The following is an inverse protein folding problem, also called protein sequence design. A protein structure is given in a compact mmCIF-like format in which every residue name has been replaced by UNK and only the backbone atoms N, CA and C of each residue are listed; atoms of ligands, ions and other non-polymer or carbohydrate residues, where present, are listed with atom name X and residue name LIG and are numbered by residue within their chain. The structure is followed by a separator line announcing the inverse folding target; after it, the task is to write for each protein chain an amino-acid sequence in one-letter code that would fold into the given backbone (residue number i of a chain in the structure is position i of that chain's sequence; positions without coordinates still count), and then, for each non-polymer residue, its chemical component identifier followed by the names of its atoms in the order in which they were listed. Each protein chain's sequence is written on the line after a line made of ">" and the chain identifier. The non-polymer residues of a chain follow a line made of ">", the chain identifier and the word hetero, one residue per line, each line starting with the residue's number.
data_IF_857102599484
#
_entry.id   IF_857102599484
#
_cell.length_a   1.000
_cell.length_b   1.000
_cell.length_c   1.000
_cell.angle_alpha   90.00
_cell.angle_beta   90.00
_cell.angle_gamma   90.00
#
_symmetry.space_group_name_H-M   'P 1'
#
loop_
_entity.id
_entity.type
_entity.pdbx_description
1 polymer ?
#
# COMPACT_ATOMS: atom_id res chain seq x y z
N UNK A 1 3.98 -50.57 29.72
CA UNK A 1 4.36 -49.70 29.69
C UNK A 1 4.31 -49.44 28.19
N UNK A 2 3.54 -48.32 27.70
CA UNK A 2 3.48 -47.91 26.51
C UNK A 2 4.17 -46.79 25.79
N UNK A 3 5.08 -47.05 24.84
CA UNK A 3 6.09 -46.26 24.43
C UNK A 3 5.56 -45.71 23.85
N UNK A 4 5.50 -44.49 23.57
CA UNK A 4 4.92 -43.38 22.62
C UNK A 4 5.96 -43.32 21.11
N UNK A 5 5.97 -43.23 20.37
CA UNK A 5 7.14 -43.18 18.95
C UNK A 5 7.23 -41.26 19.59
N UNK A 6 8.08 -41.03 19.51
CA UNK A 6 8.96 -39.37 19.45
C UNK A 6 8.89 -39.11 17.61
N UNK A 7 8.15 -38.77 17.32
CA UNK A 7 7.72 -37.48 15.84
C UNK A 7 9.22 -36.54 16.61
N UNK A 8 10.46 -36.86 15.97
CA UNK A 8 11.13 -35.89 15.47
C UNK A 8 10.59 -35.10 14.49
N UNK A 9 10.08 -34.11 14.75
CA UNK A 9 9.92 -32.44 13.95
C UNK A 9 10.76 -32.42 13.26
N UNK A 10 10.93 -32.34 12.07
CA UNK A 10 12.60 -32.02 10.99
C UNK A 10 12.05 -30.21 11.64
N UNK A 11 13.26 -29.64 11.82
CA UNK A 11 13.26 -28.57 11.88
C UNK A 11 12.93 -27.77 10.78
N UNK A 12 12.11 -26.87 10.72
CA UNK A 12 11.54 -25.89 9.59
C UNK A 12 12.91 -25.34 9.30
N UNK A 13 13.27 -25.43 7.65
CA UNK A 13 14.35 -24.82 7.63
C UNK A 13 14.22 -23.35 7.54
N UNK A 14 15.43 -22.47 8.24
CA UNK A 14 15.43 -21.16 8.70
C UNK A 14 15.28 -20.46 7.03
N UNK A 15 14.71 -19.34 7.07
CA UNK A 15 14.23 -18.16 5.91
C UNK A 15 15.59 -17.41 6.27
N UNK A 16 16.78 -17.87 5.02
CA UNK A 16 17.77 -17.02 4.92
C UNK A 16 17.53 -15.86 3.98
N UNK A 17 18.42 -14.72 4.01
CA UNK A 17 18.43 -13.46 3.45
C UNK A 17 18.04 -13.79 2.16
N UNK A 18 19.44 -14.94 2.02
CA UNK A 18 19.56 -15.07 0.69
C UNK A 18 18.66 -15.78 -0.31
N UNK A 19 17.87 -17.13 0.61
CA UNK A 19 16.48 -17.69 0.26
C UNK A 19 14.95 -16.78 -0.31
N UNK A 20 15.36 -15.15 0.88
CA UNK A 20 14.39 -14.52 -0.03
C UNK A 20 14.94 -13.44 -0.67
N UNK A 21 15.75 -13.03 -0.88
CA UNK A 21 16.44 -12.59 -2.41
C UNK A 21 15.98 -13.41 -3.78
N UNK A 22 16.55 -14.57 -3.40
CA UNK A 22 16.22 -15.47 -4.82
C UNK A 22 14.58 -15.68 -5.44
N UNK A 23 14.10 -15.78 -4.62
CA UNK A 23 12.38 -15.91 -4.49
C UNK A 23 12.10 -14.48 -4.54
N UNK A 24 12.63 -13.42 -4.28
CA UNK A 24 11.59 -12.22 -4.81
C UNK A 24 12.09 -11.86 -5.69
N UNK A 25 13.59 -12.20 -6.31
CA UNK A 25 14.01 -11.71 -8.08
C UNK A 25 13.77 -12.46 -8.85
N UNK A 26 13.20 -14.03 -8.38
CA UNK A 26 12.42 -14.86 -9.50
C UNK A 26 11.10 -14.24 -9.60
N UNK A 27 10.16 -13.74 -8.49
CA UNK A 27 8.87 -13.43 -9.08
C UNK A 27 8.85 -12.25 -9.68
N UNK A 28 9.80 -11.43 -9.13
CA UNK A 28 10.09 -9.95 -10.45
C UNK A 28 10.67 -10.59 -11.73
N UNK A 29 11.34 -11.20 -11.89
CA UNK A 29 11.92 -11.61 -13.25
C UNK A 29 10.58 -12.38 -13.91
N UNK A 30 9.47 -12.93 -13.51
CA UNK A 30 8.45 -13.91 -13.78
C UNK A 30 7.33 -12.84 -14.06
N UNK A 31 7.30 -11.79 -13.38
CA UNK A 31 6.05 -10.81 -13.90
C UNK A 31 6.37 -8.90 -14.32
N UNK A 32 7.75 -9.39 -14.25
CA UNK A 32 7.68 -7.27 -14.40
C UNK A 32 9.63 -7.36 -15.86
N UNK A 33 9.02 -7.18 -17.04
CA UNK A 33 10.24 -7.12 -17.63
C UNK A 33 10.36 -5.83 -18.34
N UNK A 34 11.29 -5.37 -16.86
CA UNK A 34 12.13 -3.88 -17.32
C UNK A 34 13.32 -3.43 -17.68
N UNK A 35 13.74 -4.74 -18.69
CA UNK A 35 14.89 -4.34 -19.65
C UNK A 35 14.42 -5.22 -20.79
N UNK A 36 14.36 -4.96 -21.92
CA UNK A 36 15.25 -5.65 -23.15
C UNK A 36 16.39 -6.81 -23.09
N UNK A 37 16.30 -8.02 -23.94
CA UNK A 37 16.97 -8.72 -24.08
C UNK A 37 18.28 -8.21 -24.74
N UNK A 38 18.45 -7.18 -25.65
CA UNK A 38 19.55 -6.67 -25.71
C UNK A 38 19.98 -5.55 -25.18
N UNK A 39 19.67 -5.42 -23.87
CA UNK A 39 20.11 -4.61 -22.68
C UNK A 39 21.45 -4.84 -22.52
N UNK A 40 22.73 -3.86 -22.20
CA UNK A 40 23.98 -3.87 -21.95
C UNK A 40 23.84 -4.15 -20.16
N UNK A 41 22.22 -3.93 -19.79
CA UNK A 41 21.85 -4.17 -18.27
C UNK A 41 21.03 -5.09 -18.13
N UNK A 42 21.60 -6.29 -17.18
CA UNK A 42 20.80 -7.26 -17.10
C UNK A 42 19.22 -6.96 -15.92
N UNK A 43 17.84 -7.69 -16.57
CA UNK A 43 17.14 -7.07 -15.99
C UNK A 43 17.38 -7.60 -14.32
N UNK A 44 18.00 -9.23 -13.68
CA UNK A 44 18.27 -9.46 -12.75
C UNK A 44 18.86 -8.17 -11.95
N UNK A 45 20.05 -7.77 -12.36
CA UNK A 45 20.92 -7.15 -11.51
C UNK A 45 20.15 -5.26 -11.47
N UNK A 46 19.29 -5.30 -12.26
CA UNK A 46 18.50 -3.78 -12.19
C UNK A 46 17.19 -3.85 -10.95
N UNK A 47 16.89 -5.33 -10.57
CA UNK A 47 16.10 -5.65 -9.76
C UNK A 47 16.73 -6.30 -8.42
N UNK A 48 18.30 -6.51 -8.54
CA UNK A 48 19.17 -6.86 -7.16
C UNK A 48 19.25 -5.16 -6.78
N UNK A 49 19.73 -4.42 -7.60
CA UNK A 49 19.57 -2.95 -6.98
C UNK A 49 19.05 -2.38 -6.21
N UNK A 50 17.55 -2.08 -7.41
CA UNK A 50 16.54 -1.54 -6.78
C UNK A 50 16.12 -2.59 -5.03
N UNK A 51 15.91 -3.73 -4.91
CA UNK A 51 15.77 -4.54 -3.75
C UNK A 51 16.70 -4.06 -2.43
N UNK A 52 18.09 -3.52 -3.48
CA UNK A 52 19.00 -3.31 -2.13
C UNK A 52 18.82 -1.70 -1.96
N UNK A 53 19.01 -1.19 -2.69
CA UNK A 53 18.32 0.34 -2.45
C UNK A 53 17.15 0.37 -1.71
N UNK A 54 15.80 -0.02 -1.93
CA UNK A 54 14.65 -0.61 -0.90
C UNK A 54 15.06 -0.51 0.32
N UNK A 55 15.80 -1.57 0.67
CA UNK A 55 15.89 -2.88 2.22
C UNK A 55 17.03 -1.60 2.59
N UNK A 56 17.34 -0.95 2.31
CA UNK A 56 18.15 -0.23 3.03
C UNK A 56 17.68 1.53 3.11
N UNK A 57 17.02 1.91 2.66
CA UNK A 57 16.48 3.35 2.06
C UNK A 57 17.00 4.06 1.75
N UNK A 58 18.33 3.43 0.80
CA UNK A 58 19.41 3.97 0.55
C UNK A 58 19.02 4.36 -1.22
N UNK A 59 19.59 6.08 -1.46
CA UNK A 59 19.40 6.42 -2.90
C UNK A 59 20.25 5.35 -4.27
N UNK A 60 19.50 5.31 -5.09
CA UNK A 60 20.35 4.65 -5.92
C UNK A 60 21.24 4.50 -6.47
N UNK A 61 21.75 6.03 -6.08
CA UNK A 61 23.07 6.41 -6.55
C UNK A 61 24.11 6.17 -5.32
N UNK A 62 23.67 6.04 -4.44
CA UNK A 62 24.80 5.43 -3.11
C UNK A 62 24.92 4.06 -3.19
N UNK A 63 23.65 3.16 -3.85
CA UNK A 63 23.50 2.05 -3.71
C UNK A 63 24.62 1.26 -5.14
N UNK A 64 24.08 2.01 -6.10
CA UNK A 64 25.55 1.69 -7.04
C UNK A 64 26.66 2.04 -6.99
N UNK A 65 27.31 3.39 -6.49
CA UNK A 65 28.50 3.18 -5.91
C UNK A 65 28.86 2.17 -4.74
N UNK A 66 28.62 1.38 -4.12
CA UNK A 66 29.20 0.20 -3.67
C UNK A 66 28.61 -0.80 -3.82
N UNK A 67 28.70 -1.09 -5.23
CA UNK A 67 28.49 -2.60 -6.07
C UNK A 67 29.34 -2.71 -7.01
N UNK A 68 29.97 -3.64 -6.94
CA UNK A 68 30.68 -3.73 -8.44
C UNK A 68 30.19 -4.25 -9.54
N UNK A 69 30.53 -3.80 -11.01
CA UNK A 69 30.05 -4.30 -12.16
C UNK A 69 28.65 -3.87 -12.00
N UNK A 70 28.03 -3.11 -11.72
CA UNK A 70 26.63 -2.32 -12.05
C UNK A 70 26.48 -1.16 -12.93
N UNK A 71 25.71 -0.89 -13.56
CA UNK A 71 25.76 0.68 -13.85
C UNK A 71 25.43 1.55 -12.74
N UNK A 72 26.04 2.76 -13.61
CA UNK A 72 25.65 4.10 -12.42
C UNK A 72 24.19 4.51 -12.53
N UNK A 73 24.34 5.38 -11.22
CA UNK A 73 22.47 5.40 -10.70
C UNK A 73 22.09 6.31 -11.98
N UNK A 74 22.87 7.13 -13.10
CA UNK A 74 22.07 7.24 -14.55
C UNK A 74 22.11 6.68 -14.97
N UNK A 75 22.59 5.45 -15.49
CA UNK A 75 22.79 4.33 -16.17
C UNK A 75 21.13 3.56 -15.45
N UNK A 76 21.15 3.43 -14.15
CA UNK A 76 19.97 2.63 -13.47
C UNK A 76 18.16 3.58 -14.27
N UNK A 77 18.53 5.04 -13.95
CA UNK A 77 17.43 5.30 -14.20
C UNK A 77 17.50 5.80 -15.65
N UNK A 78 18.16 5.63 -16.47
CA UNK A 78 18.23 5.38 -18.13
C UNK A 78 17.22 4.22 -18.57
N UNK A 79 17.42 3.23 -17.78
CA UNK A 79 16.42 2.26 -17.92
C UNK A 79 15.19 2.19 -17.43
N UNK A 80 15.08 2.82 -16.27
CA UNK A 80 13.99 2.92 -15.36
C UNK A 80 12.56 4.15 -16.10
N UNK A 81 13.45 4.64 -16.73
CA UNK A 81 13.04 5.93 -17.80
C UNK A 81 12.10 5.53 -18.94
N UNK A 82 12.28 3.69 -19.27
CA UNK A 82 11.86 3.29 -20.08
C UNK A 82 10.10 2.54 -19.94
N UNK A 83 10.08 2.75 -18.97
CA UNK A 83 9.02 2.28 -18.09
C UNK A 83 8.10 3.54 -18.41
N UNK A 84 7.54 3.40 -19.61
CA UNK A 84 6.78 4.17 -19.58
C UNK A 84 5.07 4.12 -19.43
N UNK A 85 4.73 3.20 -19.31
CA UNK A 85 3.27 2.37 -19.45
C UNK A 85 3.25 2.44 -17.95
N UNK A 86 2.69 3.30 -17.10
CA UNK A 86 2.58 3.04 -15.33
C UNK A 86 1.15 2.16 -15.12
N UNK A 87 0.45 2.29 -15.88
CA UNK A 87 -0.88 1.58 -15.91
C UNK A 87 -0.70 -0.26 -16.03
N UNK A 88 0.27 -0.32 -17.39
CA UNK A 88 0.77 -1.83 -17.41
C UNK A 88 1.83 -2.53 -16.18
N UNK A 89 2.53 -1.39 -15.42
CA UNK A 89 3.64 -1.56 -14.54
C UNK A 89 2.40 -2.03 -12.96
N UNK A 90 1.59 -1.05 -12.63
CA UNK A 90 0.56 -1.29 -12.06
C UNK A 90 0.04 -3.21 -11.92
N UNK A 91 -0.43 -3.31 -13.07
CA UNK A 91 -0.80 -4.65 -13.22
C UNK A 91 0.00 -5.77 -13.37
N UNK A 92 1.50 -5.30 -13.84
CA UNK A 92 2.25 -6.23 -13.53
C UNK A 92 3.17 -6.63 -12.52
N UNK A 93 3.40 -5.42 -11.39
CA UNK A 93 3.09 -5.56 -9.66
C UNK A 93 1.68 -6.30 -9.02
N UNK A 94 0.89 -5.87 -9.84
CA UNK A 94 -0.46 -6.44 -8.89
C UNK A 94 -0.01 -8.12 -8.95
N UNK A 95 0.24 -8.84 -10.50
CA UNK A 95 0.27 -10.09 -10.38
C UNK A 95 1.17 -10.79 -9.85
N UNK A 96 2.46 -10.19 -9.60
CA UNK A 96 3.45 -10.55 -8.59
C UNK A 96 3.37 -10.98 -7.32
N UNK A 97 2.61 -9.69 -6.84
CA UNK A 97 2.29 -9.76 -5.39
C UNK A 97 0.50 -11.13 -5.37
N UNK A 98 0.02 -10.83 -6.44
CA UNK A 98 -1.00 -12.03 -6.24
C UNK A 98 -0.81 -13.49 -6.40
N UNK A 99 0.29 -13.81 -7.27
CA UNK A 99 0.95 -14.87 -7.08
C UNK A 99 1.44 -15.81 -6.04
N UNK A 100 2.03 -14.86 -5.25
CA UNK A 100 2.84 -15.33 -3.82
C UNK A 100 1.13 -15.24 -3.08
N UNK A 101 -0.12 -15.20 -3.09
CA UNK A 101 -0.60 -14.88 -1.57
C UNK A 101 -0.92 -15.91 -1.29
N UNK A 102 -0.63 -16.96 -0.03
CA UNK A 102 -0.98 -17.60 0.83
C UNK A 102 -2.27 -18.46 0.61
N UNK A 103 -2.76 -19.56 0.26
CA UNK A 103 -4.03 -20.67 0.23
C UNK A 103 -4.99 -20.06 1.20
N UNK A 104 -4.40 -20.48 1.69
CA UNK A 104 -4.89 -19.77 3.68
C UNK A 104 -5.84 -18.37 3.45
N UNK A 105 -5.44 -17.48 2.83
CA UNK A 105 -5.46 -16.33 2.94
C UNK A 105 -7.32 -15.98 1.87
N UNK A 106 -7.25 -16.84 0.62
CA UNK A 106 -8.50 -16.76 0.01
C UNK A 106 -9.72 -17.76 0.79
N UNK A 107 -9.21 -18.29 1.49
CA UNK A 107 -10.81 -18.89 3.31
C UNK A 107 -10.85 -18.16 3.80
N UNK A 108 -11.56 -18.19 4.06
CA UNK A 108 -12.77 -16.96 5.28
C UNK A 108 -13.34 -15.43 5.18
N UNK A 109 -12.87 -14.87 6.11
CA UNK A 109 -12.84 -13.18 6.24
C UNK A 109 -11.77 -12.89 7.29
N UNK A 110 -11.41 -11.79 6.31
CA UNK A 110 -10.18 -11.08 6.84
C UNK A 110 -10.07 -9.75 7.24
N UNK A 111 -9.45 -8.94 7.88
CA UNK A 111 -8.70 -8.11 8.70
C UNK A 111 -7.98 -7.37 7.50
N UNK A 112 -8.46 -6.40 6.61
CA UNK A 112 -8.01 -5.75 5.32
C UNK A 112 -7.79 -4.41 5.98
N UNK A 113 -6.26 -3.87 5.44
CA UNK A 113 -6.22 -2.00 5.88
C UNK A 113 -5.96 -1.83 4.34
N UNK A 114 -6.42 -0.22 4.00
CA UNK A 114 -5.91 0.42 2.90
C UNK A 114 -5.24 1.56 3.28
N UNK A 115 -4.35 1.67 2.82
CA UNK A 115 -3.02 2.73 3.04
C UNK A 115 -2.77 3.68 1.76
N UNK A 116 -2.72 4.97 2.35
CA UNK A 116 -2.62 5.69 1.24
C UNK A 116 -0.95 6.62 1.29
N UNK A 117 0.16 6.03 0.85
CA UNK A 117 1.31 6.39 0.32
C UNK A 117 1.42 7.93 -0.51
N UNK A 118 1.87 8.69 -0.34
CA UNK A 118 2.20 10.04 -1.02
C UNK A 118 3.70 10.43 -0.91
N UNK A 119 4.28 10.09 -2.28
CA UNK A 119 5.50 10.14 -2.41
C UNK A 119 6.17 11.52 -3.26
N UNK A 120 6.68 12.44 -2.34
CA UNK A 120 6.64 14.33 -2.89
C UNK A 120 7.27 14.15 -3.99
N UNK A 121 6.97 15.19 -4.86
CA UNK A 121 6.93 15.40 -6.10
C UNK A 121 7.96 16.70 -6.32
N UNK A 122 9.00 17.10 -6.61
CA UNK A 122 9.43 18.65 -6.69
C UNK A 122 10.19 19.10 -8.19
N UNK A 123 9.35 18.37 -9.19
CA UNK A 123 9.88 19.01 -10.40
C UNK A 123 8.49 19.31 -11.28
N UNK A 124 8.59 19.69 -12.78
CA UNK A 124 7.74 19.64 -13.52
C UNK A 124 7.23 18.53 -14.16
N UNK A 125 6.38 18.30 -14.05
CA UNK A 125 5.59 16.47 -14.57
C UNK A 125 5.79 16.83 -16.22
N UNK A 126 6.15 15.45 -16.58
CA UNK A 126 5.89 15.77 -18.28
C UNK A 126 4.50 15.28 -18.43
N UNK A 127 4.10 15.48 -20.05
CA UNK A 127 2.43 15.16 -20.12
C UNK A 127 2.38 13.67 -19.64
N UNK A 128 2.90 12.89 -20.08
CA UNK A 128 2.50 11.42 -19.81
C UNK A 128 2.55 11.24 -18.07
N UNK A 129 3.41 11.92 -16.96
CA UNK A 129 3.32 12.08 -15.59
C UNK A 129 2.38 12.57 -15.15
N UNK A 130 1.69 13.84 -15.47
CA UNK A 130 0.76 14.80 -15.58
C UNK A 130 -0.36 14.03 -14.39
N UNK A 131 -0.75 12.91 -15.00
CA UNK A 131 -2.20 12.35 -14.78
C UNK A 131 -2.29 11.68 -13.20
N UNK A 132 -0.64 11.41 -13.16
CA UNK A 132 -0.17 10.40 -11.65
C UNK A 132 0.27 11.79 -10.92
N UNK A 133 0.49 13.26 -10.65
CA UNK A 133 1.06 13.39 -10.15
C UNK A 133 -0.80 14.13 -9.26
N UNK A 134 -0.86 13.41 -8.13
CA UNK A 134 -1.73 13.67 -6.99
C UNK A 134 -1.84 15.18 -6.17
N UNK A 135 -2.97 15.69 -6.11
CA UNK A 135 -2.74 17.22 -5.23
C UNK A 135 -3.14 16.65 -3.74
N UNK A 136 -2.25 17.03 -3.15
CA UNK A 136 -2.71 17.20 -1.56
C UNK A 136 -2.17 18.41 -0.86
N UNK A 137 -2.66 18.41 0.46
CA UNK A 137 -2.20 19.41 1.39
C UNK A 137 -0.40 19.45 1.52
N UNK A 138 0.11 20.93 1.46
CA UNK A 138 2.08 20.35 1.78
C UNK A 138 2.16 19.56 2.52
N UNK A 139 2.96 19.07 2.48
CA UNK A 139 3.68 18.23 3.24
C UNK A 139 5.68 17.82 2.29
N UNK A 140 6.44 18.11 3.64
CA UNK A 140 7.60 17.76 2.41
C UNK A 140 8.10 19.08 1.71
N UNK A 141 7.70 20.12 1.57
CA UNK A 141 8.02 21.36 0.76
C UNK A 141 7.08 21.48 -0.45
N UNK A 142 6.16 20.73 -0.65
CA UNK A 142 5.48 20.65 -2.11
C UNK A 142 4.18 20.19 -1.49
N UNK A 143 3.70 20.03 -2.75
CA UNK A 143 1.77 20.10 -2.72
C UNK A 143 1.54 18.99 -3.90
N UNK A 144 2.55 18.49 -4.59
CA UNK A 144 2.55 17.45 -5.59
C UNK A 144 3.29 16.28 -5.27
N UNK A 145 2.81 14.75 -5.20
CA UNK A 145 2.81 13.84 -4.88
C UNK A 145 2.65 12.70 -5.71
N UNK A 146 3.70 11.83 -6.41
CA UNK A 146 3.15 10.55 -6.44
C UNK A 146 2.37 9.84 -5.68
N UNK A 147 1.14 9.42 -5.91
CA UNK A 147 0.20 8.74 -4.63
C UNK A 147 -0.01 7.18 -5.03
N UNK A 148 0.16 6.23 -4.06
CA UNK A 148 0.04 4.67 -3.85
C UNK A 148 -1.42 4.38 -2.77
N UNK A 149 -2.30 4.25 -3.45
CA UNK A 149 -3.03 3.18 -2.42
C UNK A 149 -2.33 1.49 -2.42
N UNK A 150 -2.26 1.13 -1.82
CA UNK A 150 -2.12 -0.48 -0.86
C UNK A 150 -3.31 -1.09 -0.12
N UNK A 151 -3.38 -1.95 -0.70
CA UNK A 151 -4.45 -2.87 0.49
C UNK A 151 -3.90 -4.42 0.94
N UNK A 152 -3.84 -4.68 1.95
CA UNK A 152 -3.05 -5.56 2.40
C UNK A 152 -4.24 -6.13 3.64
N UNK A 153 -4.07 -7.73 4.02
CA UNK A 153 -4.77 -8.20 4.97
C UNK A 153 -3.58 -8.64 6.08
N UNK A 154 -4.06 -7.90 7.61
CA UNK A 154 -3.89 -7.97 8.90
C UNK A 154 -4.13 -9.72 9.04
N UNK A 155 -2.29 -9.94 9.52
CA UNK A 155 -2.21 -11.24 10.11
C UNK A 155 -1.44 -10.96 11.47
N UNK A 156 -1.47 -12.03 12.44
CA UNK A 156 -0.70 -11.94 13.67
C UNK A 156 0.90 -11.73 13.54
N UNK A 157 0.97 -10.77 13.75
CA UNK A 157 2.62 -10.21 13.71
C UNK A 157 3.39 -10.28 12.35
N UNK A 158 2.35 -10.41 10.90
CA UNK A 158 2.68 -9.73 9.64
C UNK A 158 1.64 -9.08 8.71
N UNK A 159 1.76 -8.63 7.61
CA UNK A 159 1.03 -8.25 6.55
C UNK A 159 1.66 -9.21 5.31
N UNK A 160 -0.29 -9.55 4.77
CA UNK A 160 0.31 -9.92 3.33
C UNK A 160 -0.40 -8.53 2.44
N UNK A 161 0.22 -8.24 1.65
CA UNK A 161 0.30 -7.15 0.49
C UNK A 161 -0.71 -8.15 -1.09
N UNK A 162 -1.70 -7.38 -1.16
CA UNK A 162 -2.42 -8.04 -1.95
C UNK A 162 -2.69 -7.17 -3.39
N UNK A 163 -2.22 -6.00 -3.50
CA UNK A 163 -2.52 -5.57 -4.65
C UNK A 163 -2.14 -3.58 -4.14
N UNK A 164 -1.82 -3.19 -5.28
CA UNK A 164 -1.10 -1.56 -5.21
C UNK A 164 -2.12 -0.92 -6.24
N UNK A 165 -2.20 0.39 -6.25
CA UNK A 165 -3.42 1.09 -7.19
C UNK A 165 -2.56 2.60 -7.02
N UNK A 166 -2.07 3.06 -8.45
CA UNK A 166 -2.11 4.40 -8.86
C UNK A 166 -2.73 4.93 -8.18
N UNK A 167 -2.82 6.18 -7.60
CA UNK A 167 -3.96 7.32 -7.13
C UNK A 167 -3.72 8.52 -8.44
N UNK A 168 -5.14 8.11 -9.23
CA UNK A 168 -4.43 9.69 -10.38
C UNK A 168 -4.99 10.81 -9.97
N UNK A 169 -4.19 12.00 -10.43
CA UNK A 169 -4.73 12.76 -10.00
C UNK A 169 -6.46 13.60 -9.78
N UNK A 170 -6.96 13.13 -10.19
CA UNK A 170 -8.56 13.35 -10.24
C UNK A 170 -9.24 12.51 -9.56
N UNK A 171 -8.65 11.55 -9.16
CA UNK A 171 -9.43 10.82 -8.29
C UNK A 171 -9.66 10.62 -7.52
N UNK A 172 -11.12 10.54 -6.91
CA UNK A 172 -11.36 10.52 -5.86
C UNK A 172 -11.05 9.51 -4.68
N UNK A 173 -11.00 9.47 -3.49
CA UNK A 173 -10.89 8.56 -2.43
C UNK A 173 -11.85 7.13 -1.90
N UNK A 174 -13.10 7.76 -2.08
CA UNK A 174 -14.42 7.38 -2.68
C UNK A 174 -13.49 5.40 -4.09
N UNK A 175 -13.25 6.50 -5.18
CA UNK A 175 -12.81 5.34 -6.57
C UNK A 175 -12.30 4.77 -5.63
N UNK A 176 -11.06 5.24 -4.96
CA UNK A 176 -9.81 4.16 -4.97
C UNK A 176 -10.06 3.36 -4.22
N UNK A 177 -11.08 3.22 -3.09
CA UNK A 177 -11.26 2.48 -2.22
C UNK A 177 -12.05 1.29 -2.88
N UNK A 178 -12.60 1.76 -3.66
CA UNK A 178 -14.14 0.94 -4.84
C UNK A 178 -12.89 0.10 -5.21
N UNK A 179 -12.32 0.58 -6.15
CA UNK A 179 -11.38 -0.11 -6.90
C UNK A 179 -10.31 -1.13 -6.26
N UNK A 180 -9.88 -0.98 -4.77
CA UNK A 180 -9.07 -1.88 -4.73
C UNK A 180 -10.24 -3.26 -3.56
N UNK A 181 -11.39 -2.69 -3.03
CA UNK A 181 -12.15 -3.77 -2.68
C UNK A 181 -12.85 -4.02 -4.14
N UNK A 182 -13.01 -4.40 -4.97
CA UNK A 182 -13.38 -4.52 -6.55
C UNK A 182 -12.11 -5.44 -6.70
N UNK A 183 -11.12 -5.29 -6.89
CA UNK A 183 -9.85 -6.13 -6.54
C UNK A 183 -9.67 -7.51 -5.84
N UNK A 184 -10.09 -7.39 -4.27
CA UNK A 184 -10.51 -8.17 -3.22
C UNK A 184 -11.73 -9.42 -3.42
N UNK A 185 -12.41 -8.47 -4.03
CA UNK A 185 -13.65 -9.66 -4.67
C UNK A 185 -13.18 -10.57 -5.54
N UNK A 186 -12.26 -9.64 -6.90
CA UNK A 186 -11.62 -10.70 -8.11
C UNK A 186 -10.85 -12.03 -7.59
N UNK A 187 -9.81 -11.48 -6.17
CA UNK A 187 -9.36 -12.61 -5.21
C UNK A 187 -9.94 -13.31 -4.37
N UNK A 188 -11.40 -13.22 -4.66
CA UNK A 188 -12.34 -14.03 -3.57
C UNK A 188 -12.22 -13.78 -2.31
N UNK A 189 -11.55 -12.28 -1.92
CA UNK A 189 -10.63 -12.70 -0.40
C UNK A 189 -12.26 -11.80 0.00
N UNK A 190 -12.54 -11.86 0.85
CA UNK A 190 -14.26 -11.43 1.92
C UNK A 190 -13.03 -10.63 3.44
N UNK A 191 -13.95 -9.38 3.10
CA UNK A 191 -13.72 -8.60 4.54
C UNK A 191 -14.36 -8.65 5.72
N UNK A 192 -13.62 -8.80 6.86
CA UNK A 192 -14.10 -8.63 7.71
C UNK A 192 -14.46 -7.33 8.64
N UNK A 193 -13.54 -6.60 8.13
CA UNK A 193 -13.56 -5.17 8.38
C UNK A 193 -12.27 -4.49 7.72
N UNK A 194 -13.02 -3.29 6.99
CA UNK A 194 -11.82 -2.34 6.89
C UNK A 194 -10.77 -1.58 7.79
N UNK A 195 -9.58 -1.59 7.83
CA UNK A 195 -9.15 -0.59 8.40
C UNK A 195 -8.96 0.51 7.53
N UNK A 196 -8.80 1.79 7.72
CA UNK A 196 -8.30 2.91 6.84
C UNK A 196 -7.63 4.18 7.96
N UNK A 197 -6.48 5.03 7.07
CA UNK A 197 -5.98 5.72 7.52
C UNK A 197 -7.00 7.08 7.72
N UNK A 198 -6.09 7.93 8.77
CA UNK A 198 -7.20 9.62 8.82
C UNK A 198 -6.96 10.40 7.15
N UNK A 199 -6.22 9.71 6.47
CA UNK A 199 -6.34 10.64 5.42
C UNK A 199 -7.86 10.06 4.52
N UNK A 200 -8.28 9.10 4.69
CA UNK A 200 -9.87 8.55 4.32
C UNK A 200 -11.23 9.01 4.70
N UNK A 201 -10.58 9.56 5.98
CA UNK A 201 -12.03 10.23 6.97
C UNK A 201 -12.79 11.63 6.18
N UNK A 202 -13.70 11.10 5.74
CA UNK A 202 -14.66 11.85 4.82
C UNK A 202 -16.10 11.67 4.57
N UNK A 203 -17.03 12.80 4.36
CA UNK A 203 -18.35 12.26 4.61
C UNK A 203 -18.54 11.61 3.83
N UNK A 204 -18.19 11.83 2.43
CA UNK A 204 -18.49 10.67 0.70
C UNK A 204 -17.83 9.91 0.83
N UNK A 205 -16.50 9.04 1.44
CA UNK A 205 -16.27 7.93 2.08
C UNK A 205 -17.22 6.97 3.17
N UNK A 206 -17.57 7.77 4.58
CA UNK A 206 -17.78 7.09 5.16
C UNK A 206 -19.51 6.81 4.89
N UNK A 207 -19.93 7.41 4.23
CA UNK A 207 -21.54 7.28 3.43
C UNK A 207 -21.66 6.54 2.94
N UNK A 208 -20.20 6.22 2.17
CA UNK A 208 -20.65 4.79 0.98
C UNK A 208 -20.44 4.10 1.54
N UNK A 209 -19.07 3.46 2.69
CA UNK A 209 -19.12 2.48 3.19
C UNK A 209 -19.73 2.34 3.55
N UNK A 210 -20.90 2.85 4.54
CA UNK A 210 -22.02 2.50 5.33
C UNK A 210 -23.21 1.72 4.20
N UNK A 211 -23.62 2.53 2.69
CA UNK A 211 -24.26 2.04 2.12
C UNK A 211 -23.97 0.84 1.78
N UNK A 212 -23.21 0.25 1.55
CA UNK A 212 -22.52 -1.20 1.37
C UNK A 212 -22.28 -2.20 2.30
N UNK A 213 -22.35 -1.36 3.81
CA UNK A 213 -22.57 -2.15 4.93
C UNK A 213 -21.44 -2.85 5.75
N UNK A 214 -20.22 -2.46 4.76
CA UNK A 214 -18.95 -2.51 5.07
C UNK A 214 -18.39 -2.27 6.89
N UNK A 215 -17.84 -3.16 7.92
CA UNK A 215 -17.24 -2.93 8.96
C UNK A 215 -16.35 -2.45 8.48
N UNK A 216 -15.98 -0.93 9.31
CA UNK A 216 -15.17 -0.53 8.75
C UNK A 216 -14.57 0.16 10.00
N UNK A 217 -12.98 1.12 10.64
CA UNK A 217 -12.44 1.43 11.71
C UNK A 217 -11.62 2.53 10.97
N UNK A 218 -11.12 3.84 11.28
CA UNK A 218 -10.51 5.05 10.55
C UNK A 218 -10.69 5.87 11.94
N UNK A 219 -9.11 6.22 11.68
CA UNK A 219 -8.90 7.38 13.06
C UNK A 219 -9.82 8.59 12.71
N UNK A 220 -10.63 9.49 14.00
CA UNK A 220 -10.99 10.83 13.45
C UNK A 220 -10.14 12.12 13.11
N UNK A 221 -10.44 12.61 12.39
CA UNK A 221 -9.65 14.12 12.24
C UNK A 221 -10.22 14.74 13.54
N UNK A 222 -9.22 15.51 14.23
CA UNK A 222 -9.25 16.44 15.46
C UNK A 222 -9.55 17.54 14.71
N UNK A 223 -11.12 18.37 14.98
CA UNK A 223 -11.46 19.96 13.93
C UNK A 223 -11.97 20.50 14.96
N UNK A 224 -11.82 21.79 14.62
CA UNK A 224 -12.54 22.57 15.72
C UNK A 224 -11.15 23.04 16.72
N UNK A 225 -11.21 24.84 17.08
CA UNK A 225 -11.31 25.22 18.69
C UNK A 225 -11.62 24.73 19.58
N UNK A 226 -13.01 24.74 19.72
CA UNK A 226 -13.65 24.47 20.82
C UNK A 226 -14.84 23.30 20.62
N UNK A 227 -14.99 23.38 19.60
CA UNK A 227 -16.29 22.56 18.50
C UNK A 227 -15.38 21.65 17.63
N UNK A 228 -16.67 20.83 16.44
CA UNK A 228 -16.57 19.86 16.03
C UNK A 228 -15.89 18.59 16.89
N UNK A 229 -15.09 17.82 16.17
CA UNK A 229 -14.78 16.55 16.64
C UNK A 229 -13.74 16.73 18.24
N UNK A 230 -13.50 17.98 18.20
CA UNK A 230 -12.71 18.73 19.64
C UNK A 230 -13.05 18.42 20.70
N UNK A 231 -14.53 18.62 20.32
CA UNK A 231 -15.86 18.67 21.28
C UNK A 231 -15.93 17.23 22.61
N UNK A 232 -15.66 16.37 21.47
CA UNK A 232 -15.53 15.11 22.25
C UNK A 232 -14.07 14.64 22.95
N UNK A 233 -13.28 15.26 23.08
CA UNK A 233 -12.21 14.79 23.77
C UNK A 233 -12.38 15.85 25.20
N UNK A 234 -13.00 15.13 26.13
CA UNK A 234 -13.70 15.62 27.10
C UNK A 234 -13.60 14.52 28.50
N UNK A 235 -13.41 14.54 29.64
CA UNK A 235 -13.22 13.65 30.28
C UNK A 235 -11.67 12.58 30.47
N UNK A 236 -11.42 11.85 31.23
CA UNK A 236 -10.36 11.14 31.49
C UNK A 236 -10.86 9.32 30.88
N UNK A 237 -11.54 8.84 31.07
CA UNK A 237 -12.32 7.81 30.83
C UNK A 237 -12.77 7.58 29.16
N UNK A 238 -12.27 6.47 28.73
CA UNK A 238 -12.81 5.99 27.45
C UNK A 238 -14.31 5.87 27.12
N UNK A 239 -14.72 6.12 26.02
CA UNK A 239 -16.42 6.37 25.77
C UNK A 239 -16.74 6.08 24.25
N UNK A 240 -17.98 5.65 23.75
CA UNK A 240 -18.77 5.40 23.15
C UNK A 240 -19.81 6.86 22.69
N UNK A 241 -19.79 7.79 21.41
CA UNK A 241 -20.63 8.17 21.00
C UNK A 241 -20.78 8.46 19.74
N UNK A 242 -22.08 9.04 19.50
CA UNK A 242 -22.55 9.03 17.51
C UNK A 242 -22.18 10.61 17.91
N UNK A 243 -21.61 10.50 16.30
CA UNK A 243 -20.87 12.01 16.20
C UNK A 243 -21.31 12.08 14.54
N UNK A 244 -21.98 13.58 14.38
CA UNK A 244 -22.57 14.06 13.03
C UNK A 244 -21.20 14.58 12.26
N UNK A 245 -20.45 14.08 11.50
CA UNK A 245 -19.67 14.99 10.38
C UNK A 245 -20.40 15.68 9.15
N UNK A 246 -20.04 17.13 9.21
CA UNK A 246 -20.76 17.65 7.79
C UNK A 246 -19.67 17.97 6.72
N UNK A 247 -19.71 18.37 5.86
CA UNK A 247 -19.30 18.79 4.46
C UNK A 247 -20.42 19.98 3.67
N UNK A 248 -19.45 20.59 3.94
CA UNK A 248 -20.15 22.05 3.07
C UNK A 248 -20.98 21.32 1.36
N UNK A 249 -19.65 20.72 0.96
CA UNK A 249 -20.41 20.35 -0.37
C UNK A 249 -21.07 18.73 -0.75
N UNK A 250 -20.70 18.16 0.62
CA UNK A 250 -21.07 16.91 0.50
C UNK A 250 -22.36 16.19 1.76
N UNK A 251 -22.57 17.01 2.08
CA UNK A 251 -23.93 17.02 2.98
C UNK A 251 -22.97 16.61 4.88
N UNK A 252 -23.79 15.73 5.30
CA UNK A 252 -23.53 15.21 7.04
C UNK A 252 -23.47 13.46 6.04
N UNK A 253 -22.97 12.97 7.49
CA UNK A 253 -23.07 11.58 7.70
C UNK A 253 -22.72 11.32 9.25
N UNK A 254 -23.68 10.40 10.04
CA UNK A 254 -23.76 10.35 11.10
C UNK A 254 -22.50 8.91 11.65
N UNK A 255 -21.83 8.67 12.04
CA UNK A 255 -21.28 7.76 12.88
C UNK A 255 -21.16 7.39 14.29
N UNK A 256 -20.72 6.41 14.26
CA UNK A 256 -20.43 6.00 15.71
C UNK A 256 -18.83 6.20 16.12
N UNK A 257 -18.61 6.98 17.09
CA UNK A 257 -17.15 7.23 17.11
C UNK A 257 -16.72 6.34 19.01
N UNK A 258 -15.42 6.28 19.06
CA UNK A 258 -14.99 5.46 20.16
C UNK A 258 -13.86 6.75 20.64
N UNK A 259 -14.03 7.26 21.52
CA UNK A 259 -13.13 8.53 22.04
C UNK A 259 -12.15 7.47 23.12
N UNK A 260 -10.47 7.62 22.93
CA UNK A 260 -9.71 6.47 23.92
C UNK A 260 -8.83 7.52 24.49
N UNK A 261 -8.76 7.78 26.06
CA UNK A 261 -8.09 8.31 26.72
C UNK A 261 -7.12 7.60 27.13
#
# INVERSE_FOLDING_TARGET
>A
MTTYPSSSLSPTPALTDEATLEATLECLLEHLPLVPEESSCRAETLFEILLRAASRHDSLEHTAQRLQGVPSGNGIRYHLDKLDDLDALEGQLNAALQSRIPPKIRKGRHRIAIDLHLIPYYGNPSEAAAPYIYRSQAKAGTTSFFAYATVYVICRNKRVTLGIHAVHRQETLVATVTYLLAMLSALKIRVKRLYLDRGFYSVPVIRWLKALNIPFLMPAVIRGKTGGTRSLLVGRKSYGTCYTLSSANYGSVTCQMRVVC
#
